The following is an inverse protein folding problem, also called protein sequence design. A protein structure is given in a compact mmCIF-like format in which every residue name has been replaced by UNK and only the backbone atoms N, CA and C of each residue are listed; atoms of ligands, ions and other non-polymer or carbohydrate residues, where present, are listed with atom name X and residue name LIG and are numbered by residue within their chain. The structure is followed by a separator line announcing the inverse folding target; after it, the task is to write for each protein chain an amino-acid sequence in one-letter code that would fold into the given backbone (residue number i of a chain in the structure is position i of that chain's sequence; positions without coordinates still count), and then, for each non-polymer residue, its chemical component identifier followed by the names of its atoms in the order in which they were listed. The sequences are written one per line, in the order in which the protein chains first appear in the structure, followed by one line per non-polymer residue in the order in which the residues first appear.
data_IF_363649624091
#
_entry.id   IF_363649624091
#
_cell.length_a   1.000
_cell.length_b   1.000
_cell.length_c   1.000
_cell.angle_alpha   90.00
_cell.angle_beta   90.00
_cell.angle_gamma   90.00
#
_symmetry.space_group_name_H-M   'P 1'
#
loop_
_entity.id
_entity.type
_entity.pdbx_description
1 polymer ?
#
# COMPACT_ATOMS: atom_id res chain seq x y z
N UNK A 1 0.29 -12.08 1.40
CA UNK A 1 1.07 -12.94 0.43
C UNK A 1 2.64 -13.19 -0.05
N UNK A 2 3.21 -13.97 -0.42
CA UNK A 2 4.70 -13.91 -0.48
C UNK A 2 5.04 -14.08 -1.47
N UNK A 3 6.14 -12.50 -1.73
CA UNK A 3 6.66 -12.64 -2.97
C UNK A 3 8.43 -13.04 -2.97
N UNK A 4 8.52 -14.52 -2.86
CA UNK A 4 9.77 -14.70 -2.66
C UNK A 4 10.68 -14.32 -4.24
N UNK A 5 11.47 -14.07 -3.91
CA UNK A 5 12.63 -13.39 -5.37
C UNK A 5 13.20 -14.35 -6.25
N UNK A 6 12.92 -15.82 -5.74
CA UNK A 6 12.39 -16.50 -6.75
C UNK A 6 11.36 -17.10 -7.57
N UNK A 7 10.36 -16.61 -6.46
CA UNK A 7 9.04 -16.79 -7.64
C UNK A 7 9.15 -15.31 -8.82
N UNK A 8 9.85 -14.55 -8.20
CA UNK A 8 9.81 -13.05 -8.97
C UNK A 8 10.60 -13.45 -10.00
N UNK A 9 11.64 -13.91 -10.00
CA UNK A 9 12.81 -14.45 -11.40
C UNK A 9 11.88 -15.23 -12.27
N UNK A 10 11.38 -16.21 -12.19
CA UNK A 10 10.57 -17.22 -12.38
C UNK A 10 9.69 -16.37 -13.37
N UNK A 11 9.08 -15.47 -12.81
CA UNK A 11 7.89 -14.48 -13.61
C UNK A 11 8.34 -14.09 -14.44
N UNK A 12 9.18 -13.25 -14.13
CA UNK A 12 10.34 -12.41 -15.56
C UNK A 12 11.19 -13.08 -16.56
N UNK A 13 11.04 -14.30 -16.32
CA UNK A 13 11.75 -15.02 -17.13
C UNK A 13 10.65 -15.59 -18.23
N UNK A 14 9.79 -15.70 -17.95
CA UNK A 14 8.17 -16.46 -18.25
C UNK A 14 7.29 -15.49 -18.98
N UNK A 15 7.33 -14.16 -18.28
CA UNK A 15 6.50 -13.35 -19.22
C UNK A 15 7.29 -11.91 -20.02
N UNK A 16 8.60 -11.96 -19.60
CA UNK A 16 9.42 -10.60 -20.39
C UNK A 16 9.43 -9.45 -19.42
N UNK A 17 8.39 -9.23 -18.48
CA UNK A 17 8.19 -8.09 -17.91
C UNK A 17 9.56 -8.26 -16.82
N UNK A 18 10.06 -7.22 -17.23
CA UNK A 18 11.27 -6.71 -16.15
C UNK A 18 10.92 -5.85 -14.86
N UNK A 19 10.85 -5.54 -13.72
CA UNK A 19 11.06 -4.58 -12.87
C UNK A 19 12.56 -4.66 -11.97
N UNK A 20 12.71 -3.29 -11.27
CA UNK A 20 14.16 -3.78 -10.56
C UNK A 20 12.95 -4.71 -8.93
N UNK A 21 13.58 -5.41 -8.85
CA UNK A 21 13.94 -5.82 -7.32
C UNK A 21 14.47 -5.07 -6.17
N UNK A 22 13.54 -3.66 -6.02
CA UNK A 22 14.23 -2.56 -5.10
C UNK A 22 13.60 -3.04 -3.07
N UNK A 23 13.83 -3.21 -2.76
CA UNK A 23 13.17 -3.83 -0.93
C UNK A 23 13.08 -1.97 -0.35
N UNK A 24 11.44 -1.76 -0.15
CA UNK A 24 11.31 -0.67 0.20
C UNK A 24 11.33 -0.64 1.62
N UNK A 25 11.73 0.50 2.51
CA UNK A 25 11.34 0.65 3.96
C UNK A 25 10.18 -0.03 4.18
N UNK A 26 9.21 -0.19 4.19
CA UNK A 26 7.44 0.00 4.31
C UNK A 26 7.91 -1.51 4.33
N UNK A 27 8.46 -2.67 3.43
CA UNK A 27 8.52 -3.77 3.48
C UNK A 27 9.23 -4.77 4.37
N UNK A 28 10.30 -4.03 4.50
CA UNK A 28 11.49 -4.53 6.14
C UNK A 28 10.23 -4.01 7.31
N UNK A 29 9.68 -3.14 7.63
CA UNK A 29 8.99 -2.80 8.78
C UNK A 29 8.06 -3.65 8.92
N UNK A 30 6.90 -4.25 7.71
CA UNK A 30 6.21 -5.20 7.80
C UNK A 30 6.87 -6.40 8.41
N UNK A 31 7.61 -6.95 7.41
CA UNK A 31 8.74 -8.07 8.02
C UNK A 31 8.81 -8.22 9.40
N UNK A 32 9.49 -7.01 10.41
CA UNK A 32 9.60 -6.77 11.36
C UNK A 32 8.18 -7.29 12.20
N UNK A 33 7.94 -7.30 12.16
CA UNK A 33 5.63 -7.60 12.58
C UNK A 33 5.42 -6.07 13.90
N UNK A 34 6.17 -4.98 13.57
CA UNK A 34 6.24 -4.07 14.77
C UNK A 34 4.58 -3.21 14.38
N UNK A 35 3.99 -3.30 13.20
CA UNK A 35 2.96 -2.72 12.43
C UNK A 35 1.43 -2.83 13.77
N UNK A 36 0.85 -2.11 13.63
CA UNK A 36 -0.55 -2.01 14.48
C UNK A 36 -1.39 -1.15 14.43
N UNK A 37 -2.81 -1.01 14.45
CA UNK A 37 -3.64 0.08 14.08
C UNK A 37 -3.71 0.68 15.62
N UNK A 38 -3.73 1.73 15.70
CA UNK A 38 -3.82 2.95 16.82
C UNK A 38 -5.16 4.01 16.55
N UNK A 39 -6.25 3.44 17.25
CA UNK A 39 -7.37 4.00 17.41
C UNK A 39 -7.20 5.77 18.17
N UNK A 40 -7.83 6.81 17.51
CA UNK A 40 -7.30 7.88 17.99
C UNK A 40 -9.31 8.47 18.21
N UNK A 41 -9.47 8.46 19.39
CA UNK A 41 -10.65 8.72 19.65
C UNK A 41 -10.98 10.30 19.85
N UNK A 42 -10.35 11.24 18.97
CA UNK A 42 -10.47 12.86 18.80
C UNK A 42 -10.88 12.86 17.79
N UNK A 43 -10.06 12.38 16.74
CA UNK A 43 -11.40 12.21 15.32
C UNK A 43 -12.69 10.91 14.66
N UNK A 44 -12.99 10.55 16.20
CA UNK A 44 -14.64 10.38 15.73
C UNK A 44 -15.19 10.82 15.66
N UNK A 45 -15.84 10.75 14.31
CA UNK A 45 -17.22 12.04 14.04
C UNK A 45 -18.51 10.54 14.14
N UNK A 46 -19.66 11.24 14.94
CA UNK A 46 -21.00 10.85 15.23
C UNK A 46 -21.00 9.80 15.64
N UNK A 47 -21.26 10.61 17.48
CA UNK A 47 -21.25 9.42 18.64
C UNK A 47 -22.38 8.62 18.64
N UNK A 48 -23.53 8.98 17.84
CA UNK A 48 -25.23 7.97 17.79
C UNK A 48 -25.72 7.52 17.17
N UNK A 49 -24.62 7.24 16.20
CA UNK A 49 -25.36 6.26 15.06
C UNK A 49 -24.09 4.88 14.87
N UNK A 50 -24.56 3.77 14.77
CA UNK A 50 -23.82 2.66 14.36
C UNK A 50 -22.86 2.67 13.39
N UNK A 51 -22.06 3.27 12.85
CA UNK A 51 -21.37 4.00 11.93
C UNK A 51 -20.47 2.68 11.94
N UNK A 52 -20.39 1.99 10.98
CA UNK A 52 -19.03 0.66 10.54
C UNK A 52 -17.95 1.74 9.49
N UNK A 53 -17.73 2.66 9.27
CA UNK A 53 -16.67 3.27 8.76
C UNK A 53 -15.48 3.46 9.52
N UNK A 54 -14.37 3.27 8.85
CA UNK A 54 -13.07 3.50 9.59
C UNK A 54 -11.98 4.36 8.07
N UNK A 55 -11.66 5.38 8.88
CA UNK A 55 -10.79 5.95 7.89
C UNK A 55 -9.07 5.85 8.45
N UNK A 56 -8.66 5.11 8.02
CA UNK A 56 -6.96 4.80 8.43
C UNK A 56 -5.91 5.44 7.45
N UNK A 57 -5.20 6.22 8.42
CA UNK A 57 -4.07 7.01 7.60
C UNK A 57 -2.61 6.43 7.86
N UNK A 58 -2.35 6.61 7.01
CA UNK A 58 -0.63 5.58 6.77
C UNK A 58 -0.45 5.29 5.45
N UNK A 59 0.51 4.41 5.56
CA UNK A 59 1.02 3.89 3.96
C UNK A 59 -0.05 2.85 3.40
N UNK A 60 -0.14 2.90 2.15
CA UNK A 60 -0.89 1.98 1.82
C UNK A 60 -0.83 0.60 1.86
N UNK A 61 0.32 0.08 1.54
CA UNK A 61 0.62 -1.16 1.89
C UNK A 61 0.67 -2.28 3.02
N UNK A 62 1.15 -0.94 4.51
CA UNK A 62 0.94 -1.27 5.66
C UNK A 62 -0.18 -1.62 5.98
N UNK A 63 -1.13 -0.45 5.44
CA UNK A 63 -2.65 -0.74 5.61
C UNK A 63 -3.52 -1.95 5.21
N UNK A 64 -3.01 -2.29 4.24
CA UNK A 64 -3.42 -3.27 3.03
C UNK A 64 -3.14 -4.70 4.56
N UNK A 65 -1.99 -4.70 4.34
CA UNK A 65 -1.14 -5.90 4.87
C UNK A 65 -1.92 -6.33 6.42
N UNK A 66 -2.33 -5.12 7.04
CA UNK A 66 -3.00 -5.32 8.37
C UNK A 66 -4.24 -6.00 8.17
N UNK A 67 -4.87 -5.36 7.15
CA UNK A 67 -6.30 -5.95 7.07
C UNK A 67 -6.60 -6.74 6.60
N UNK A 68 -5.55 -7.47 5.96
CA UNK A 68 -5.05 -8.96 5.34
C UNK A 68 -5.06 -9.69 6.47
N UNK A 69 -4.43 -9.72 7.50
CA UNK A 69 -4.26 -9.97 8.88
C UNK A 69 -5.34 -10.09 9.59
N UNK A 70 -6.18 -9.54 9.51
CA UNK A 70 -7.92 -8.94 10.30
C UNK A 70 -9.01 -10.16 9.38
N UNK A 71 -7.99 -10.53 8.46
CA UNK A 71 -8.98 -11.00 7.77
C UNK A 71 -10.50 -10.47 7.14
N UNK A 72 -10.65 -9.30 7.10
CA UNK A 72 -11.10 -8.10 6.20
C UNK A 72 -11.14 -8.23 4.94
N UNK A 73 -12.67 -8.07 4.69
CA UNK A 73 -13.12 -8.81 3.45
C UNK A 73 -14.05 -7.29 2.35
N UNK A 74 -13.84 -7.20 1.40
CA UNK A 74 -13.75 -6.47 0.56
C UNK A 74 -14.81 -6.69 -0.67
N UNK A 75 -16.01 -6.28 -0.54
CA UNK A 75 -17.42 -6.52 -1.98
C UNK A 75 -16.77 -5.77 -3.01
N UNK A 76 -16.04 -4.84 -2.97
CA UNK A 76 -15.72 -3.55 -3.72
C UNK A 76 -14.32 -2.66 -3.42
N UNK A 77 -12.91 -2.56 -4.51
CA UNK A 77 -12.08 -1.75 -4.60
C UNK A 77 -12.10 -0.91 -5.10
N UNK A 78 -11.98 0.65 -4.90
CA UNK A 78 -11.69 1.79 -5.79
C UNK A 78 -10.87 2.34 -5.45
N UNK A 79 -9.93 2.48 -6.91
CA UNK A 79 -8.31 3.15 -6.55
C UNK A 79 -8.28 4.04 -7.48
N UNK A 80 -7.82 5.34 -7.50
CA UNK A 80 -7.18 6.35 -8.40
C UNK A 80 -6.13 6.62 -8.28
N UNK A 81 -5.35 5.69 -8.83
CA UNK A 81 -3.31 5.91 -8.31
C UNK A 81 -2.65 7.13 -9.58
N UNK A 82 -1.64 7.11 -9.21
CA UNK A 82 -0.82 8.23 -9.65
C UNK A 82 -0.55 7.57 -11.27
N UNK A 83 -0.75 8.19 -12.19
CA UNK A 83 -0.49 7.36 -13.42
C UNK A 83 0.66 7.41 -14.30
N UNK A 84 2.09 8.36 -13.55
CA UNK A 84 3.12 8.33 -13.76
C UNK A 84 3.26 9.16 -15.29
N UNK A 85 2.28 10.14 -15.53
CA UNK A 85 2.39 11.02 -16.78
C UNK A 85 3.61 11.74 -16.86
N UNK A 86 4.31 12.17 -15.96
CA UNK A 86 5.27 13.24 -15.89
C UNK A 86 4.64 14.89 -15.60
N UNK A 87 3.65 14.93 -15.47
CA UNK A 87 3.10 15.87 -15.34
C UNK A 87 2.92 16.41 -13.91
N UNK A 88 2.81 17.75 -13.72
CA UNK A 88 3.02 18.15 -12.39
C UNK A 88 1.10 18.42 -11.88
N UNK A 89 0.46 17.84 -12.36
CA UNK A 89 -1.23 18.56 -12.16
C UNK A 89 -1.00 17.84 -10.53
N UNK A 90 -1.63 18.94 -10.11
CA UNK A 90 -1.81 19.10 -8.55
C UNK A 90 -2.43 17.88 -7.37
N UNK A 91 -3.15 17.05 -8.29
CA UNK A 91 -3.54 16.08 -7.80
C UNK A 91 -3.17 14.83 -6.58
N UNK A 92 -1.96 13.84 -7.51
CA UNK A 92 -0.71 13.56 -7.03
C UNK A 92 0.48 13.42 -7.71
N UNK A 93 1.73 13.36 -6.63
CA UNK A 93 3.20 13.59 -7.27
C UNK A 93 3.18 12.48 -7.68
N UNK A 94 2.72 12.76 -9.31
CA UNK A 94 3.66 11.38 -10.35
C UNK A 94 5.33 11.83 -10.49
N UNK A 95 5.77 12.47 -9.29
CA UNK A 95 7.09 12.23 -9.44
C UNK A 95 7.77 11.64 -8.10
N UNK A 96 7.10 10.24 -8.16
CA UNK A 96 8.20 9.06 -6.85
C UNK A 96 9.25 8.68 -8.24
N UNK A 97 10.24 9.66 -8.66
CA UNK A 97 11.46 9.13 -8.87
C UNK A 97 12.64 9.46 -8.08
N UNK A 98 13.14 8.06 -7.64
CA UNK A 98 14.50 8.36 -7.24
C UNK A 98 15.37 8.85 -7.89
N UNK A 99 16.33 9.87 -7.02
CA UNK A 99 17.69 9.95 -8.32
C UNK A 99 18.69 8.70 -8.62
N UNK A 100 18.12 7.83 -8.26
CA UNK A 100 18.89 6.22 -9.23
C UNK A 100 18.09 6.28 -10.00
N UNK A 101 16.49 6.56 -10.46
CA UNK A 101 15.83 6.05 -11.35
C UNK A 101 15.63 6.66 -12.61
N UNK A 102 17.11 8.10 -12.63
CA UNK A 102 16.80 8.94 -13.87
C UNK A 102 17.80 8.37 -14.88
#
# INVERSE_FOLDING_TARGET
MNFDHKSILKLQAQTGLLWENKEEKIEKEIASGKLHFKQVPSKTLNRTAICQHRLIEGDNLAALHLLEEESEKFDVIYIDPPYNTGNKDFRYNDHYVDNEDA
#
